data_IF_315779544459
#
_entry.id   IF_315779544459
#
_cell.length_a   1.000
_cell.length_b   1.000
_cell.length_c   1.000
_cell.angle_alpha   90.00
_cell.angle_beta   90.00
_cell.angle_gamma   90.00
#
_symmetry.space_group_name_H-M   'P 1'
#
loop_
_entity.id
_entity.type
_entity.pdbx_description
1 polymer ?
#
# COMPACT_ATOMS: atom_id res chain seq x y z
N UNK A 1 21.91 -17.12 -1.68
CA UNK A 1 20.10 -16.59 -2.06
C UNK A 1 19.43 -15.18 -1.66
N UNK A 2 20.22 -15.03 0.05
CA UNK A 2 19.92 -13.52 0.60
C UNK A 2 20.47 -11.87 -0.41
N UNK A 3 21.71 -12.18 -0.83
CA UNK A 3 22.41 -11.67 -1.70
C UNK A 3 21.91 -11.34 -3.39
N UNK A 4 21.03 -12.62 -3.23
CA UNK A 4 20.53 -12.62 -4.72
C UNK A 4 19.89 -11.27 -5.30
N UNK A 5 19.70 -10.48 -6.29
CA UNK A 5 18.96 -9.53 -6.84
C UNK A 5 17.02 -9.66 -7.39
N UNK A 6 17.06 -10.71 -6.97
CA UNK A 6 15.55 -11.47 -7.26
C UNK A 6 15.56 -12.83 -5.83
N UNK A 7 14.32 -12.86 -5.55
CA UNK A 7 13.67 -14.40 -5.10
C UNK A 7 12.24 -13.78 -4.90
N UNK A 8 11.70 -14.64 -6.13
CA UNK A 8 10.10 -15.25 -5.89
C UNK A 8 9.64 -16.22 -5.12
N UNK A 9 8.94 -16.05 -4.16
CA UNK A 9 8.68 -17.75 -3.75
C UNK A 9 7.55 -18.41 -4.82
N UNK A 10 7.96 -19.69 -4.73
CA UNK A 10 6.63 -20.90 -5.20
C UNK A 10 5.45 -20.70 -4.75
N UNK A 11 5.15 -20.45 -3.82
CA UNK A 11 4.05 -20.17 -2.81
C UNK A 11 3.62 -19.39 -1.94
N UNK A 12 2.98 -18.58 -1.90
CA UNK A 12 2.76 -17.02 -1.39
C UNK A 12 1.79 -17.35 -0.21
N UNK A 13 2.29 -17.26 1.22
CA UNK A 13 1.00 -17.66 2.13
C UNK A 13 0.23 -16.88 2.28
N UNK A 14 -0.93 -16.90 1.69
CA UNK A 14 -2.26 -16.03 2.07
C UNK A 14 -2.53 -15.33 3.39
N UNK A 15 -2.52 -14.12 3.62
CA UNK A 15 -3.01 -13.22 4.55
C UNK A 15 -4.50 -12.71 5.40
N UNK A 16 -4.58 -13.15 5.79
CA UNK A 16 -6.64 -13.07 5.51
C UNK A 16 -6.88 -11.54 6.45
N UNK A 17 -7.04 -10.79 5.46
CA UNK A 17 -7.47 -9.48 6.04
C UNK A 17 -8.38 -9.52 7.26
N UNK A 18 -9.29 -10.12 7.25
CA UNK A 18 -10.54 -10.16 8.10
C UNK A 18 -9.76 -10.76 10.04
N UNK A 19 -9.12 -11.46 9.54
CA UNK A 19 -8.14 -12.13 10.42
C UNK A 19 -7.55 -10.88 11.50
N UNK A 20 -6.58 -10.03 10.21
CA UNK A 20 -5.70 -9.01 10.50
C UNK A 20 -6.51 -7.89 10.98
N UNK A 21 -7.69 -8.02 10.54
CA UNK A 21 -8.69 -6.91 11.34
C UNK A 21 -9.43 -7.41 12.88
N UNK A 22 -9.57 -8.64 12.77
CA UNK A 22 -9.87 -8.99 14.28
C UNK A 22 -8.40 -8.83 15.61
N UNK A 23 -7.59 -8.74 14.93
CA UNK A 23 -6.51 -8.56 15.34
C UNK A 23 -6.10 -7.34 15.72
N UNK A 24 -6.32 -6.62 14.99
CA UNK A 24 -6.45 -5.00 14.98
C UNK A 24 -7.21 -4.59 16.15
N UNK A 25 -8.71 -5.19 16.30
CA UNK A 25 -9.75 -4.85 17.20
C UNK A 25 -9.58 -5.63 18.15
N UNK A 26 -8.25 -6.28 18.75
CA UNK A 26 -8.28 -7.00 19.98
C UNK A 26 -7.59 -6.16 20.82
N UNK A 27 -8.32 -5.16 21.91
CA UNK A 27 -7.69 -4.78 22.93
C UNK A 27 -6.42 -5.12 23.63
N UNK A 28 -6.10 -6.45 23.77
CA UNK A 28 -4.66 -6.94 24.10
C UNK A 28 -3.80 -7.08 23.16
N UNK A 29 -3.76 -6.65 21.96
CA UNK A 29 -2.62 -5.98 21.42
C UNK A 29 -2.43 -4.93 21.47
N UNK A 30 -1.64 -4.96 22.37
CA UNK A 30 -0.99 -3.47 22.58
C UNK A 30 0.08 -3.28 21.36
N UNK A 31 0.52 -3.98 21.65
CA UNK A 31 2.44 -4.16 20.89
C UNK A 31 1.97 -3.52 19.21
N UNK A 32 0.61 -4.65 18.83
CA UNK A 32 0.36 -4.26 17.27
C UNK A 32 0.07 -2.84 17.19
N UNK A 33 -0.70 -2.12 17.81
CA UNK A 33 -1.56 -0.97 18.01
C UNK A 33 -0.26 -0.05 17.84
N UNK A 34 0.69 -0.22 18.80
CA UNK A 34 1.97 0.84 19.42
C UNK A 34 2.72 0.85 17.83
N UNK A 35 3.37 -0.22 16.85
CA UNK A 35 3.76 -0.26 15.91
C UNK A 35 3.02 0.49 14.85
N UNK A 36 2.07 0.25 14.41
CA UNK A 36 0.69 0.82 13.66
C UNK A 36 0.98 2.56 14.08
N UNK A 37 0.74 2.84 15.35
CA UNK A 37 0.91 4.18 15.67
C UNK A 37 2.20 4.96 15.00
N UNK A 38 3.15 4.14 15.45
CA UNK A 38 4.66 4.75 15.06
C UNK A 38 4.79 4.64 13.50
N UNK A 39 4.38 3.68 12.79
CA UNK A 39 3.75 3.94 11.45
C UNK A 39 3.26 4.75 10.65
N UNK A 40 1.99 5.24 11.30
CA UNK A 40 1.54 6.43 10.70
C UNK A 40 1.44 7.48 11.60
N UNK A 41 1.37 7.80 12.32
CA UNK A 41 1.44 9.08 13.10
C UNK A 41 2.47 10.33 12.32
N UNK A 42 3.44 10.45 11.66
CA UNK A 42 4.39 11.43 11.07
C UNK A 42 3.30 11.51 9.79
N UNK A 43 1.81 11.19 9.46
CA UNK A 43 1.09 11.30 8.34
C UNK A 43 -0.32 12.70 8.94
N UNK A 44 -0.06 12.79 9.96
CA UNK A 44 -1.00 13.51 11.18
C UNK A 44 -0.83 14.98 10.59
N UNK A 45 0.42 15.67 10.51
CA UNK A 45 0.82 16.68 10.36
C UNK A 45 0.39 17.40 9.08
N UNK A 46 0.52 16.58 7.44
CA UNK A 46 0.04 16.23 6.74
C UNK A 46 -1.46 16.17 6.00
N UNK A 47 -2.56 15.93 7.26
CA UNK A 47 -3.59 15.48 7.17
C UNK A 47 -4.59 16.84 7.39
N UNK A 48 -3.93 17.48 8.22
CA UNK A 48 -4.39 19.00 8.97
C UNK A 48 -4.77 19.72 7.91
N UNK A 49 -6.04 19.92 8.07
CA UNK A 49 -6.86 20.87 7.13
C UNK A 49 -7.05 20.57 5.77
N UNK A 50 -6.73 19.36 5.15
CA UNK A 50 -7.14 18.49 4.02
C UNK A 50 -9.31 17.82 4.58
N UNK A 51 -9.12 17.82 3.44
CA UNK A 51 -10.89 17.02 3.10
C UNK A 51 -10.92 15.96 2.41
N UNK A 52 -10.50 16.16 0.61
CA UNK A 52 -10.73 14.81 0.46
C UNK A 52 -9.36 14.15 0.57
N UNK A 53 -9.14 12.99 1.11
CA UNK A 53 -8.25 12.71 1.52
C UNK A 53 -8.71 10.43 1.11
N UNK A 54 -7.98 10.22 0.07
CA UNK A 54 -7.98 8.64 -0.35
C UNK A 54 -7.28 8.05 0.00
N UNK A 55 -6.91 6.57 0.63
CA UNK A 55 -6.01 5.99 0.72
C UNK A 55 -6.59 4.32 -0.11
N UNK A 56 -5.50 4.28 -0.64
CA UNK A 56 -5.26 2.83 -1.43
C UNK A 56 -4.83 1.85 -1.26
N UNK A 57 -5.51 0.76 -1.42
CA UNK A 57 -5.30 -0.51 -0.89
C UNK A 57 -5.14 -0.69 0.86
N UNK A 58 -6.57 0.05 1.65
CA UNK A 58 -6.49 0.52 3.08
C UNK A 58 -6.48 -1.30 3.50
N UNK A 59 -6.08 -2.05 2.94
CA UNK A 59 -6.58 -3.52 4.04
C UNK A 59 -7.46 -3.43 5.23
N UNK A 60 -7.17 -4.22 5.98
CA UNK A 60 -7.44 -3.97 7.25
C UNK A 60 -8.71 -2.75 8.09
N UNK A 61 -8.10 -1.38 7.50
CA UNK A 61 -8.70 0.00 7.97
C UNK A 61 -7.64 0.27 9.20
N UNK A 62 -6.96 -0.12 9.61
CA UNK A 62 -6.52 0.74 10.83
C UNK A 62 -5.46 1.89 10.62
N UNK A 63 -5.14 2.26 9.51
CA UNK A 63 -5.07 3.87 9.35
C UNK A 63 -6.08 4.76 9.62
N UNK A 64 -6.94 4.67 9.45
CA UNK A 64 -8.21 6.05 9.54
C UNK A 64 -8.36 5.87 11.20
N UNK A 65 -8.10 5.04 12.12
CA UNK A 65 -8.79 4.75 13.41
C UNK A 65 -7.54 5.07 13.70
N UNK A 66 -6.15 5.00 13.73
CA UNK A 66 -5.16 4.99 14.39
C UNK A 66 -4.80 6.88 14.07
N UNK A 67 -5.06 7.22 12.73
CA UNK A 67 -4.80 9.09 12.52
C UNK A 67 -5.67 9.66 12.71
N UNK A 68 -7.00 8.53 13.50
CA UNK A 68 -8.18 9.48 14.02
C UNK A 68 -9.03 10.70 13.22
N UNK A 69 -8.73 10.24 11.64
CA UNK A 69 -9.68 11.50 10.76
C UNK A 69 -10.74 10.42 9.60
N UNK A 70 -11.74 11.07 10.40
CA UNK A 70 -13.28 10.43 9.07
C UNK A 70 -13.14 10.90 8.23
N UNK A 71 -12.76 12.06 7.66
CA UNK A 71 -12.34 12.35 6.16
C UNK A 71 -11.90 11.34 5.49
N UNK A 72 -10.60 10.28 5.60
CA UNK A 72 -10.25 9.55 5.03
C UNK A 72 -11.16 8.19 4.56
N UNK A 73 -11.22 8.58 3.42
CA UNK A 73 -11.64 7.48 2.42
C UNK A 73 -11.32 6.13 2.24
N UNK A 74 -11.52 4.70 2.94
CA UNK A 74 -10.49 3.79 2.60
C UNK A 74 -11.19 3.36 1.44
N UNK A 75 -10.21 2.86 0.42
CA UNK A 75 -10.42 1.81 -0.63
C UNK A 75 -9.72 0.51 -0.79
N UNK A 76 -10.23 -0.41 -1.62
CA UNK A 76 -9.69 -1.98 -1.46
C UNK A 76 -9.88 -2.43 -2.89
N UNK A 77 -9.49 -3.18 -3.31
CA UNK A 77 -9.81 -3.93 -4.39
C UNK A 77 -10.77 -5.29 -3.74
N UNK A 78 -10.79 -5.43 -2.79
CA UNK A 78 -11.53 -5.85 -1.99
C UNK A 78 -12.58 -5.27 -1.40
N UNK A 79 -14.14 -5.81 -1.12
CA UNK A 79 -15.00 -4.95 -0.82
C UNK A 79 -15.37 -5.61 0.84
N UNK A 80 -14.87 -4.55 2.12
CA UNK A 80 -14.98 -5.29 2.94
C UNK A 80 -15.54 -4.05 3.87
N UNK A 81 -16.99 -4.55 5.27
CA UNK A 81 -17.58 -3.38 5.75
C UNK A 81 -16.73 -2.09 6.19
N UNK A 82 -15.86 -1.78 6.14
CA UNK A 82 -14.94 -1.18 6.79
C UNK A 82 -14.43 0.18 5.68
N UNK A 83 -14.97 -0.32 4.07
CA UNK A 83 -14.22 -0.28 2.92
C UNK A 83 -14.85 0.48 2.47
N UNK A 84 -14.98 2.68 2.19
CA UNK A 84 -15.35 2.85 1.44
C UNK A 84 -16.34 2.88 -0.22
N UNK A 85 -15.00 2.61 -0.73
CA UNK A 85 -15.23 2.20 -1.90
C UNK A 85 -13.88 1.08 -2.21
N UNK A 86 -14.57 0.46 -3.24
CA UNK A 86 -13.82 -0.71 -4.04
C UNK A 86 -13.23 -0.39 -5.47
N UNK A 87 -12.27 -0.15 -5.39
CA UNK A 87 -11.16 0.54 -6.12
C UNK A 87 -9.92 -0.62 -6.49
N UNK A 88 -9.34 -1.12 -7.72
CA UNK A 88 -8.13 -1.68 -8.10
C UNK A 88 -6.86 -0.34 -8.43
N UNK A 89 -6.08 -0.43 -7.74
CA UNK A 89 -5.17 0.78 -7.32
C UNK A 89 -4.51 0.70 -9.05
N UNK A 90 -4.38 -0.49 -9.26
CA UNK A 90 -3.96 -0.41 -11.22
C UNK A 90 -4.83 -0.11 -12.02
N UNK A 91 -5.91 0.00 -12.12
CA UNK A 91 -6.74 0.69 -13.35
C UNK A 91 -7.38 1.79 -12.36
N UNK A 92 -6.59 2.81 -11.36
CA UNK A 92 -7.12 3.62 -10.99
C UNK A 92 -8.16 4.81 -12.05
N UNK A 93 -9.79 4.67 -11.19
CA UNK A 93 -10.22 5.32 -12.10
C UNK A 93 -11.22 5.97 -10.75
N UNK A 94 -11.21 7.40 -10.51
CA UNK A 94 -12.06 7.83 -9.62
C UNK A 94 -13.52 8.68 -9.97
N UNK A 95 -13.29 8.58 -11.81
CA UNK A 95 -14.32 9.74 -12.46
C UNK A 95 -13.97 11.36 -12.07
N UNK A 96 -14.63 11.59 -13.77
CA UNK A 96 -14.32 12.74 -13.78
C UNK A 96 -14.80 14.28 -12.41
N UNK A 97 -15.46 13.98 -12.13
CA UNK A 97 -15.95 14.86 -10.51
C UNK A 97 -14.22 14.95 -9.50
N UNK A 98 -13.80 14.24 -9.35
CA UNK A 98 -12.07 14.13 -8.94
C UNK A 98 -11.46 14.93 -9.31
N UNK A 99 -11.02 14.91 -10.49
CA UNK A 99 -10.07 15.11 -11.12
C UNK A 99 -9.87 16.60 -10.69
N UNK A 100 -8.47 16.87 -10.27
CA UNK A 100 -7.51 18.10 -9.60
C UNK A 100 -8.55 18.41 -8.42
N UNK A 101 -9.18 17.28 -7.57
CA UNK A 101 -9.82 17.80 -5.93
C UNK A 101 -9.60 16.76 -4.98
N UNK A 102 -8.14 15.91 -5.00
CA UNK A 102 -8.25 15.54 -3.81
C UNK A 102 -6.91 15.86 -3.26
N UNK A 103 -6.89 16.18 -1.97
CA UNK A 103 -5.65 16.90 -1.15
C UNK A 103 -5.23 15.72 -1.02
N UNK A 104 -4.95 14.71 -0.65
CA UNK A 104 -3.67 13.74 -0.24
C UNK A 104 -4.22 12.42 -0.60
N UNK A 105 -3.39 11.68 -1.46
CA UNK A 105 -3.08 10.31 -1.02
C UNK A 105 -2.63 9.43 -0.27
N UNK A 106 -2.82 8.55 0.53
CA UNK A 106 -1.96 7.62 1.29
C UNK A 106 -2.46 6.30 0.42
N UNK A 107 -1.02 5.89 0.30
CA UNK A 107 -0.76 4.28 0.15
C UNK A 107 0.51 4.02 1.68
N UNK A 108 -0.11 3.06 2.29
CA UNK A 108 0.19 2.23 3.37
C UNK A 108 0.53 0.42 3.11
N UNK A 109 1.82 0.04 2.94
CA UNK A 109 1.75 -1.21 2.73
C UNK A 109 1.31 -1.82 1.84
N UNK A 110 0.95 -0.83 0.52
CA UNK A 110 0.44 -1.61 -0.80
C UNK A 110 0.72 -1.12 -2.17
N UNK A 111 2.04 -0.28 -2.23
CA UNK A 111 2.11 0.29 -3.40
C UNK A 111 3.09 -1.34 -3.90
N UNK A 112 4.15 -1.84 -3.31
CA UNK A 112 4.71 -3.18 -3.87
C UNK A 112 3.26 -4.11 -4.31
N UNK A 113 2.60 -4.34 -3.87
CA UNK A 113 1.38 -5.25 -4.98
C UNK A 113 0.36 -4.69 -5.99
N UNK A 114 1.39 -3.08 -6.23
CA UNK A 114 0.59 -2.43 -7.79
C UNK A 114 1.73 -3.02 -8.84
N UNK A 115 1.37 -3.65 -9.35
CA UNK A 115 1.89 -4.46 -11.02
C UNK A 115 2.82 -3.28 -11.72
N UNK A 116 2.32 -1.88 -11.91
CA UNK A 116 2.81 -0.87 -12.15
C UNK A 116 2.42 0.62 -11.83
N UNK A 117 3.36 0.77 -10.33
CA UNK A 117 3.82 2.33 -9.70
C UNK A 117 3.62 3.32 -10.39
N UNK A 118 4.73 3.36 -11.32
CA UNK A 118 4.94 4.27 -12.18
C UNK A 118 3.60 5.03 -12.89
N UNK A 119 2.73 3.91 -13.22
CA UNK A 119 1.95 4.58 -13.80
C UNK A 119 0.16 4.60 -13.01
N UNK A 120 0.63 4.38 -12.04
CA UNK A 120 -0.63 4.85 -10.83
C UNK A 120 0.10 5.84 -10.29
N UNK A 121 1.05 6.51 -10.02
CA UNK A 121 1.85 7.71 -9.71
C UNK A 121 1.01 8.34 -10.55
N UNK A 122 1.23 8.53 -11.63
CA UNK A 122 1.08 9.36 -13.27
C UNK A 122 -0.46 9.39 -13.21
N UNK A 123 -1.27 8.65 -12.75
CA UNK A 123 -2.90 8.49 -12.48
C UNK A 123 -3.38 9.80 -11.39
N UNK A 124 -2.81 9.30 -10.41
CA UNK A 124 -3.01 9.91 -9.00
C UNK A 124 -2.53 11.32 -8.95
N UNK A 125 -1.43 11.54 -9.48
CA UNK A 125 -1.08 13.27 -10.14
C UNK A 125 -2.47 14.22 -10.49
N UNK A 126 -3.22 13.42 -11.79
CA UNK A 126 -4.11 13.67 -12.56
C UNK A 126 -5.77 14.06 -11.28
N UNK A 127 -5.50 13.52 -10.15
CA UNK A 127 -6.77 13.41 -9.39
C UNK A 127 -6.11 14.44 -8.24
N UNK A 128 -5.49 14.64 -8.14
CA UNK A 128 -4.30 15.46 -7.13
C UNK A 128 -4.82 17.23 -7.39
N UNK A 129 -5.09 18.01 -6.35
CA UNK A 129 -5.11 19.23 -6.40
C UNK A 129 -3.70 19.69 -6.49
N UNK A 130 -3.73 21.30 -7.55
CA UNK A 130 -2.27 22.15 -6.77
C UNK A 130 -1.70 21.94 -5.72
N UNK A 131 -0.61 21.15 -5.33
CA UNK A 131 0.20 21.41 -3.79
C UNK A 131 -0.50 20.13 -3.28
N UNK A 132 -1.54 19.30 -4.04
CA UNK A 132 -2.31 17.73 -3.57
C UNK A 132 -0.59 16.73 -3.14
N UNK A 133 -0.87 16.30 -2.07
CA UNK A 133 0.19 15.17 -1.62
C UNK A 133 -0.28 14.13 -1.91
N UNK A 134 0.88 12.98 -2.17
CA UNK A 134 1.10 11.48 -2.28
C UNK A 134 1.79 11.32 -1.12
N UNK A 135 1.62 10.50 0.14
CA UNK A 135 1.94 9.90 1.89
C UNK A 135 2.14 8.54 1.06
N UNK A 136 3.33 8.14 1.25
CA UNK A 136 3.83 6.77 0.55
C UNK A 136 4.51 6.16 1.98
N UNK A 137 4.04 4.83 2.61
CA UNK A 137 4.46 3.91 3.42
C UNK A 137 4.80 2.87 3.06
N UNK A 138 6.07 2.33 2.55
CA UNK A 138 5.88 1.50 1.54
C UNK A 138 7.58 0.21 2.02
N UNK A 139 7.82 -0.72 2.28
CA UNK A 139 8.42 -1.44 2.88
C UNK A 139 9.96 -0.94 1.79
N UNK A 140 10.86 -0.95 2.82
CA UNK A 140 12.67 -1.20 1.76
C UNK A 140 13.23 -2.05 1.91
N UNK A 141 13.76 -2.58 0.86
CA UNK A 141 14.67 -3.97 0.76
C UNK A 141 15.76 -4.09 1.44
N UNK A 142 16.16 -4.06 2.54
CA UNK A 142 17.09 -4.05 3.62
C UNK A 142 17.44 -5.82 3.42
N UNK A 143 19.02 -6.07 4.06
CA UNK A 143 19.39 -7.29 3.84
C UNK A 143 18.88 -8.21 4.99
N UNK A 144 18.86 -7.60 6.01
CA UNK A 144 17.42 -8.10 7.03
C UNK A 144 16.38 -8.58 7.03
N UNK A 145 15.40 -7.75 5.91
CA UNK A 145 14.36 -8.31 5.64
C UNK A 145 13.94 -8.99 4.60
N UNK A 146 14.97 -9.13 3.51
CA UNK A 146 15.53 -10.42 2.86
C UNK A 146 15.60 -11.81 3.57
N UNK A 147 16.18 -11.34 4.39
CA UNK A 147 16.67 -12.80 5.28
C UNK A 147 15.30 -13.33 5.69
N UNK A 148 14.45 -12.42 6.56
CA UNK A 148 12.82 -12.65 6.96
C UNK A 148 11.81 -13.07 5.61
N UNK A 149 11.67 -12.38 4.78
CA UNK A 149 10.97 -12.67 3.47
C UNK A 149 11.36 -13.96 3.12
N UNK A 150 13.06 -14.61 2.94
CA UNK A 150 13.20 -15.68 2.52
C UNK A 150 12.97 -17.01 3.46
N UNK A 151 12.75 -16.78 4.66
CA UNK A 151 12.22 -18.00 6.00
C UNK A 151 11.17 -17.94 5.80
N UNK A 152 10.11 -16.62 6.04
CA UNK A 152 8.52 -16.41 6.02
C UNK A 152 8.17 -17.46 4.80
N UNK A 153 8.76 -17.09 3.59
CA UNK A 153 7.87 -17.60 2.06
C UNK A 153 6.88 -16.50 2.05
N UNK A 154 6.63 -15.73 2.43
CA UNK A 154 5.46 -14.57 2.52
C UNK A 154 5.53 -13.73 1.10
N UNK A 155 6.87 -13.38 1.31
CA UNK A 155 6.70 -12.19 -0.88
C UNK A 155 7.85 -12.22 -1.24
N UNK A 156 7.87 -11.81 -2.41
CA UNK A 156 9.52 -12.00 -3.16
C UNK A 156 10.14 -10.33 -2.80
N UNK A 157 11.38 -10.19 -3.49
CA UNK A 157 11.75 -9.07 -4.03
C UNK A 157 11.97 -9.35 -5.31
N UNK A 158 12.34 -8.21 -6.24
CA UNK A 158 13.02 -8.35 -7.79
C UNK A 158 13.68 -6.94 -7.97
N UNK A 159 14.90 -6.55 -7.96
CA UNK A 159 15.62 -5.46 -8.75
C UNK A 159 15.72 -5.04 -10.08
N UNK A 160 15.35 -6.78 -10.77
CA UNK A 160 15.81 -6.84 -12.51
C UNK A 160 14.31 -6.11 -13.26
N UNK A 161 13.55 -5.71 -12.45
CA UNK A 161 12.38 -5.23 -12.74
C UNK A 161 12.30 -3.77 -13.78
N UNK A 162 12.40 -3.04 -14.59
CA UNK A 162 12.01 -1.74 -14.92
C UNK A 162 10.68 -1.11 -14.40
N UNK A 163 10.23 -1.10 -13.89
CA UNK A 163 8.64 -0.19 -12.86
C UNK A 163 8.67 1.27 -14.18
N UNK A 164 9.40 1.22 -15.07
CA UNK A 164 8.68 2.41 -15.64
C UNK A 164 8.56 1.99 -17.19
N UNK A 165 8.94 0.68 -17.57
CA UNK A 165 8.59 0.28 -18.82
C UNK A 165 8.38 -1.28 -18.34
N UNK A 166 7.01 -1.66 -17.98
CA UNK A 166 6.99 -2.57 -17.98
C UNK A 166 5.64 -3.92 -18.81
N UNK A 167 6.40 -4.14 -19.88
CA UNK A 167 6.62 -4.90 -20.85
C UNK A 167 6.27 -6.48 -20.29
N UNK A 168 7.01 -6.69 -19.59
CA UNK A 168 6.60 -8.05 -18.35
C UNK A 168 6.35 -7.73 -16.98
N UNK A 169 5.17 -8.21 -16.42
CA UNK A 169 4.93 -7.98 -14.95
C UNK A 169 5.27 -9.40 -14.74
N UNK A 170 6.37 -9.13 -13.83
CA UNK A 170 6.51 -10.33 -12.72
C UNK A 170 5.93 -11.08 -11.77
N UNK A 171 4.62 -9.63 -11.54
CA UNK A 171 3.43 -10.23 -10.56
C UNK A 171 2.48 -10.87 -11.45
N UNK A 172 1.58 -11.79 -11.29
CA UNK A 172 0.47 -12.19 -11.41
C UNK A 172 -0.36 -11.35 -11.13
N UNK A 173 -0.68 -10.43 -12.08
CA UNK A 173 -2.25 -9.39 -12.30
C UNK A 173 -3.06 -9.53 -11.63
N UNK A 174 -3.54 -10.77 -11.52
CA UNK A 174 -4.47 -11.67 -11.16
C UNK A 174 -4.59 -12.37 -9.30
N UNK A 175 -3.25 -11.89 -8.71
CA UNK A 175 -3.27 -12.53 -7.33
C UNK A 175 -2.62 -10.79 -7.01
N UNK A 176 -3.70 -10.09 -5.67
CA UNK A 176 -3.66 -9.10 -4.91
C UNK A 176 -2.81 -9.25 -4.00
N UNK A 177 -2.09 -10.29 -3.36
CA UNK A 177 -1.04 -10.74 -2.66
C UNK A 177 0.44 -11.17 -3.20
N UNK A 178 0.08 -10.62 -4.66
CA UNK A 178 1.64 -10.97 -5.30
C UNK A 178 2.49 -9.57 -5.00
N UNK A 179 3.76 -9.84 -4.79
CA UNK A 179 3.98 -8.46 -4.06
C UNK A 179 5.70 -8.29 -4.74
N UNK A 180 6.34 -7.07 -4.80
CA UNK A 180 7.99 -6.99 -4.64
C UNK A 180 7.86 -6.07 -4.18
N UNK A 181 8.72 -6.36 -2.70
CA UNK A 181 9.61 -5.31 -1.80
C UNK A 181 10.07 -4.24 -2.29
N UNK A 182 11.00 -5.03 -3.78
CA UNK A 182 12.04 -4.28 -4.11
C UNK A 182 11.21 -2.77 -4.75
N UNK A 183 9.93 -2.64 -4.84
CA UNK A 183 9.29 -1.68 -5.52
C UNK A 183 9.69 -0.19 -4.90
N UNK A 184 9.68 -0.07 -3.67
CA UNK A 184 10.14 1.33 -2.92
C UNK A 184 11.67 1.78 -3.80
N UNK A 185 12.72 1.18 -3.27
CA UNK A 185 14.35 1.01 -3.57
C UNK A 185 14.43 0.82 -4.85
N UNK A 186 13.24 0.83 -6.15
CA UNK A 186 13.17 1.22 -7.47
C UNK A 186 12.62 2.59 -7.82
N UNK A 187 11.69 3.03 -6.92
CA UNK A 187 11.20 4.28 -6.96
C UNK A 187 12.06 5.62 -7.01
N UNK A 188 12.34 5.21 -5.18
CA UNK A 188 13.65 6.47 -4.66
C UNK A 188 14.29 6.22 -4.11
#
# INVERSE_FOLDING_TARGET
>A
MIFAEEYIPKQVKDCSILDSRKKFKNKKNKNEKLLLEKRFSWMRSFLKNKKNIIELGSGNGASKEILKNKKIILTDIQKYPWINKKIDMTKLDLGRKLKGKVDVFIINHSLHHCSNPSKLLKKMSKYLKKNGLILINDPEISFFFKFFLYILKHEGWSFKVNIFNLKKNIFRSDNPWSANNAVANLLF
#
